data_IF_735344818388
#
_entry.id   IF_735344818388
#
_cell.length_a   1.000
_cell.length_b   1.000
_cell.length_c   1.000
_cell.angle_alpha   90.00
_cell.angle_beta   90.00
_cell.angle_gamma   90.00
#
_symmetry.space_group_name_H-M   'P 1'
#
loop_
_entity.id
_entity.type
_entity.pdbx_description
1 polymer ?
#
# COMPACT_ATOMS: atom_id res chain seq x y z
N UNK A 1 8.96 29.16 -11.79
CA UNK A 1 10.72 28.81 -11.84
C UNK A 1 10.07 27.24 -11.94
N UNK A 2 10.47 26.07 -13.12
CA UNK A 2 9.59 24.85 -13.15
C UNK A 2 11.54 24.43 -12.15
N UNK A 3 11.01 23.48 -11.45
CA UNK A 3 11.93 22.33 -10.42
C UNK A 3 12.64 21.43 -11.62
N UNK A 4 13.64 21.09 -11.47
CA UNK A 4 14.24 20.18 -12.62
C UNK A 4 13.75 18.57 -11.93
N UNK A 5 12.98 18.20 -12.76
CA UNK A 5 12.87 16.74 -12.77
C UNK A 5 13.76 16.32 -13.72
N UNK A 6 14.88 15.35 -12.16
CA UNK A 6 15.93 14.44 -13.00
C UNK A 6 15.08 13.58 -13.95
N UNK A 7 15.70 14.18 -15.39
CA UNK A 7 15.62 13.08 -16.37
C UNK A 7 15.19 11.63 -16.85
N UNK A 8 15.18 11.03 -15.50
CA UNK A 8 14.73 9.41 -15.07
C UNK A 8 14.34 9.13 -14.19
N UNK A 9 13.28 10.48 -13.42
CA UNK A 9 11.97 10.24 -12.26
C UNK A 9 10.67 10.01 -12.83
N UNK A 10 10.37 8.28 -13.08
CA UNK A 10 9.12 7.80 -13.85
C UNK A 10 7.42 8.24 -13.27
N UNK A 11 8.05 8.47 -11.71
CA UNK A 11 6.99 8.11 -10.55
C UNK A 11 7.54 9.03 -9.69
N UNK A 12 6.62 10.02 -9.31
CA UNK A 12 6.56 11.10 -8.11
C UNK A 12 5.71 11.78 -7.21
N UNK A 13 5.35 11.57 -6.04
CA UNK A 13 4.80 11.86 -5.14
C UNK A 13 4.23 13.36 -4.92
N UNK A 14 2.95 14.39 -5.47
CA UNK A 14 3.22 15.62 -5.56
C UNK A 14 3.26 16.09 -3.91
N UNK A 15 4.14 17.33 -3.86
CA UNK A 15 3.91 18.03 -2.92
C UNK A 15 2.88 18.33 -2.06
N UNK A 16 2.24 18.73 -2.15
CA UNK A 16 1.07 19.28 -1.57
C UNK A 16 -0.31 18.41 -1.74
N UNK A 17 0.33 17.07 -2.13
CA UNK A 17 -1.28 15.61 -2.07
C UNK A 17 -1.52 16.10 -0.79
N UNK A 18 -3.08 15.82 -0.42
CA UNK A 18 -3.75 15.57 0.11
C UNK A 18 -3.61 14.03 1.26
N UNK A 19 -3.36 14.61 2.70
CA UNK A 19 -3.21 12.96 3.53
C UNK A 19 -4.25 11.85 2.74
N UNK A 20 -5.28 12.27 2.92
CA UNK A 20 -6.42 11.50 2.39
C UNK A 20 -6.08 10.71 0.52
N UNK A 21 -5.49 11.49 -0.03
CA UNK A 21 -5.48 10.97 -1.13
C UNK A 21 -3.89 10.09 -0.90
N UNK A 22 -2.71 10.41 -0.01
CA UNK A 22 -1.71 9.88 0.51
C UNK A 22 -2.40 8.06 1.14
N UNK A 23 -3.53 8.48 1.90
CA UNK A 23 -3.89 7.34 2.57
C UNK A 23 -4.63 6.27 1.63
N UNK A 24 -5.60 7.48 1.15
CA UNK A 24 -5.88 5.97 -0.53
C UNK A 24 -5.20 5.18 -0.95
N UNK A 25 -4.33 5.88 -1.19
CA UNK A 25 -3.25 5.12 -2.59
C UNK A 25 -2.04 4.23 -1.93
N UNK A 26 -2.14 4.42 -0.45
CA UNK A 26 -1.28 3.39 0.46
C UNK A 26 -2.24 2.25 0.17
N UNK A 27 -3.50 2.39 1.10
CA UNK A 27 -4.20 1.64 1.12
C UNK A 27 -4.48 0.66 0.06
N UNK A 28 -4.94 1.44 -1.24
CA UNK A 28 -5.29 0.40 -2.65
C UNK A 28 -3.57 -0.51 -2.86
N UNK A 29 -2.76 -0.24 -2.79
CA UNK A 29 -1.29 -0.07 -2.79
C UNK A 29 -0.79 -1.66 -1.89
N UNK A 30 -1.08 -1.48 -0.36
CA UNK A 30 -1.06 -2.48 0.46
C UNK A 30 -2.31 -3.86 -0.19
N UNK A 31 -3.42 -3.55 -0.14
CA UNK A 31 -4.56 -4.16 -0.75
C UNK A 31 -3.84 -5.26 -2.08
N UNK A 32 -3.73 -4.44 -3.15
CA UNK A 32 -2.86 -5.35 -4.79
C UNK A 32 -2.08 -5.89 -4.51
N UNK A 33 -0.50 -5.93 -2.89
CA UNK A 33 -0.21 -6.58 -2.45
C UNK A 33 -0.23 -7.92 -1.87
N UNK A 34 -1.53 -7.31 -0.81
CA UNK A 34 -2.07 -8.86 0.10
C UNK A 34 -2.59 -10.04 -1.06
N UNK A 35 -3.03 -9.04 -2.30
CA UNK A 35 -4.04 -10.19 -3.46
C UNK A 35 -2.47 -10.58 -4.32
N UNK A 36 -1.70 -9.99 -4.41
CA UNK A 36 -0.56 -11.13 -5.03
C UNK A 36 0.19 -12.08 -4.18
N UNK A 37 0.31 -11.90 -3.03
CA UNK A 37 0.93 -12.45 -1.62
C UNK A 37 0.31 -13.64 -1.92
N UNK A 38 -1.14 -13.82 -1.83
CA UNK A 38 -2.02 -14.55 -1.66
C UNK A 38 -1.84 -15.82 -3.20
N UNK A 39 -1.79 -15.09 -4.00
CA UNK A 39 -1.57 -15.88 -5.54
C UNK A 39 -0.10 -16.36 -5.55
N UNK A 40 0.25 -15.38 -5.17
CA UNK A 40 2.25 -16.18 -5.32
C UNK A 40 2.00 -17.25 -3.69
N UNK A 41 0.95 -17.65 -2.86
CA UNK A 41 1.25 -18.79 -1.94
C UNK A 41 1.04 -20.22 -2.43
N UNK A 42 0.11 -19.60 -3.53
CA UNK A 42 -0.53 -20.81 -4.13
C UNK A 42 0.43 -21.73 -5.21
N UNK A 43 1.49 -21.02 -5.38
CA UNK A 43 2.41 -21.54 -6.25
C UNK A 43 3.52 -21.85 -5.73
N UNK A 44 3.28 -21.86 -4.14
CA UNK A 44 4.96 -21.88 -3.34
C UNK A 44 4.22 -23.24 -2.35
N UNK A 45 5.45 -23.42 -2.01
CA UNK A 45 5.13 -24.49 -0.91
C UNK A 45 6.33 -24.91 0.02
N UNK A 46 5.93 -25.42 1.05
CA UNK A 46 7.24 -25.51 2.63
C UNK A 46 7.12 -24.03 3.16
N UNK A 47 8.59 -23.67 3.51
CA UNK A 47 8.88 -22.69 4.29
C UNK A 47 8.77 -21.64 3.21
N UNK A 48 8.93 -21.60 1.93
CA UNK A 48 8.76 -20.43 1.40
C UNK A 48 7.04 -19.62 1.20
N UNK A 49 6.16 -21.03 0.85
CA UNK A 49 4.48 -20.43 1.20
C UNK A 49 4.40 -19.82 2.66
N UNK A 50 4.63 -20.69 3.56
CA UNK A 50 4.62 -19.77 4.94
C UNK A 50 5.17 -18.83 5.31
N UNK A 51 6.09 -18.29 4.86
CA UNK A 51 7.09 -16.62 4.55
C UNK A 51 5.70 -16.13 3.52
N UNK A 52 5.31 -16.13 3.18
CA UNK A 52 4.86 -15.30 1.68
C UNK A 52 3.00 -15.01 2.41
N UNK A 53 2.71 -16.11 3.42
CA UNK A 53 1.02 -16.22 3.98
C UNK A 53 1.67 -15.33 5.99
N UNK A 54 2.91 -15.32 5.34
CA UNK A 54 3.23 -14.65 7.01
C UNK A 54 3.37 -13.12 6.37
N UNK A 55 4.19 -12.43 5.53
CA UNK A 55 3.92 -11.03 4.77
C UNK A 55 2.36 -11.01 4.25
N UNK A 56 1.61 -11.83 3.89
CA UNK A 56 0.28 -11.04 3.92
C UNK A 56 -0.42 -11.15 4.88
N UNK A 57 -0.03 -11.37 6.10
CA UNK A 57 -0.95 -11.33 7.34
C UNK A 57 -0.37 -9.95 7.63
N UNK A 58 1.25 -9.74 7.46
CA UNK A 58 1.41 -8.19 8.06
C UNK A 58 0.81 -7.17 6.56
N UNK A 59 0.48 -7.32 5.79
CA UNK A 59 -0.40 -6.55 4.91
C UNK A 59 -1.39 -6.69 5.37
N UNK A 60 -2.46 -7.33 5.86
CA UNK A 60 -4.05 -7.08 6.02
C UNK A 60 -3.43 -6.44 7.35
N UNK A 61 -2.84 -6.78 8.28
CA UNK A 61 -2.44 -5.56 9.51
C UNK A 61 -2.05 -4.29 8.85
N UNK A 62 -1.24 -4.05 8.30
CA UNK A 62 -1.32 -2.70 7.55
C UNK A 62 -2.64 -2.19 6.95
N UNK A 63 -3.47 -2.92 6.18
CA UNK A 63 -4.78 -2.39 5.79
C UNK A 63 -5.25 -1.66 6.44
N UNK A 64 -5.95 -2.54 7.81
CA UNK A 64 -6.24 -2.20 8.79
C UNK A 64 -5.90 -0.51 9.66
N UNK A 65 -4.51 -0.50 9.55
CA UNK A 65 -3.77 0.72 10.45
C UNK A 65 -4.16 1.96 9.19
N UNK A 66 -4.31 1.60 7.72
CA UNK A 66 -3.97 2.74 7.03
C UNK A 66 -5.70 3.14 6.89
N UNK A 67 -6.93 1.71 7.03
CA UNK A 67 -8.29 2.56 6.94
C UNK A 67 -8.96 3.23 8.17
N UNK A 68 -7.75 2.61 9.54
CA UNK A 68 -8.24 3.57 10.80
C UNK A 68 -8.00 4.99 10.63
N UNK A 69 -6.79 5.13 9.64
CA UNK A 69 -6.46 6.23 9.76
C UNK A 69 -7.20 7.21 8.85
N UNK A 70 -7.87 6.18 7.78
CA UNK A 70 -8.17 7.37 6.79
C UNK A 70 -9.77 7.41 7.21
N UNK A 71 -10.78 6.99 8.15
CA UNK A 71 -11.73 7.10 9.09
C UNK A 71 -11.25 8.04 10.11
N UNK A 72 -10.55 8.31 10.59
CA UNK A 72 -10.07 9.72 11.65
C UNK A 72 -9.99 10.68 10.72
N UNK A 73 -9.38 10.89 8.96
CA UNK A 73 -10.22 12.07 8.40
C UNK A 73 -11.15 12.49 7.42
N UNK A 74 -11.89 11.44 7.52
CA UNK A 74 -13.18 11.92 7.14
C UNK A 74 -13.90 12.09 8.25
N UNK A 75 -14.72 13.59 8.53
CA UNK A 75 -15.76 14.50 8.61
C UNK A 75 -16.45 13.68 9.11
N UNK A 76 -17.17 13.10 10.36
CA UNK A 76 -18.16 12.65 10.90
C UNK A 76 -19.38 13.38 10.63
N UNK A 77 -20.32 13.29 9.89
CA UNK A 77 -21.39 13.76 9.75
C UNK A 77 -22.26 14.22 10.77
#
# INVERSE_FOLDING_TARGET
MPSPHPAHTLFTVTPDAPTETLLINSYETVCSVSTLLLNLSDDLTGKHRDIALAIYQLSELSVLLVGKAMDQHTPRC
#
